data_IF_638191823443
#
_entry.id   IF_638191823443
#
_cell.length_a   1.000
_cell.length_b   1.000
_cell.length_c   1.000
_cell.angle_alpha   90.00
_cell.angle_beta   90.00
_cell.angle_gamma   90.00
#
_symmetry.space_group_name_H-M   'P 1'
#
loop_
_entity.id
_entity.type
_entity.pdbx_description
1 polymer ?
#
# COMPACT_ATOMS: atom_id res chain seq x y z
N UNK A 1 -10.64 4.22 -21.10
CA UNK A 1 -9.36 3.47 -22.23
C UNK A 1 -9.67 2.06 -21.40
N UNK A 2 -9.88 1.14 -21.86
CA UNK A 2 -10.61 -0.31 -21.45
C UNK A 2 -9.12 -0.96 -21.40
N UNK A 3 -9.15 -1.95 -20.17
CA UNK A 3 -8.43 -2.38 -19.40
C UNK A 3 -7.86 -3.42 -20.02
N UNK A 4 -9.01 -4.34 -20.88
CA UNK A 4 -9.38 -5.15 -21.65
C UNK A 4 -8.31 -5.26 -23.24
N UNK A 5 -8.15 -4.34 -23.33
CA UNK A 5 -7.48 -4.24 -25.01
C UNK A 5 -6.15 -4.46 -25.29
N UNK A 6 -5.56 -5.75 -23.73
CA UNK A 6 -4.11 -5.78 -23.74
C UNK A 6 -3.73 -6.61 -23.21
N UNK A 7 -4.30 -7.87 -23.26
CA UNK A 7 -3.73 -9.24 -22.63
C UNK A 7 -4.17 -9.98 -23.77
N UNK A 8 -3.22 -11.03 -23.66
CA UNK A 8 -3.17 -11.97 -25.18
C UNK A 8 -4.15 -12.79 -24.60
N UNK A 9 -5.09 -13.03 -25.60
CA UNK A 9 -6.62 -14.15 -25.44
C UNK A 9 -6.10 -15.54 -25.10
N UNK A 10 -4.78 -15.90 -25.46
CA UNK A 10 -4.55 -17.60 -25.51
C UNK A 10 -2.95 -17.27 -24.22
N UNK A 11 -3.20 -17.49 -23.20
CA UNK A 11 -2.14 -17.24 -22.30
C UNK A 11 -2.18 -18.56 -22.27
N UNK A 12 -0.57 -19.52 -22.11
CA UNK A 12 -0.21 -20.65 -21.48
C UNK A 12 0.64 -20.52 -20.38
N UNK A 13 -0.72 -21.26 -19.36
CA UNK A 13 -0.31 -20.67 -17.86
C UNK A 13 1.07 -21.48 -17.57
N UNK A 14 1.69 -22.79 -18.26
CA UNK A 14 3.06 -23.22 -18.02
C UNK A 14 4.26 -22.89 -18.70
N UNK A 15 3.80 -21.88 -19.57
CA UNK A 15 5.36 -21.59 -20.11
C UNK A 15 5.65 -19.99 -19.50
N UNK A 16 7.02 -19.90 -18.77
CA UNK A 16 7.47 -19.43 -18.15
C UNK A 16 7.65 -17.90 -19.04
N UNK A 17 7.57 -17.59 -20.16
CA UNK A 17 7.82 -16.60 -21.25
C UNK A 17 6.52 -15.90 -21.30
N UNK A 18 5.42 -16.68 -21.30
CA UNK A 18 3.76 -16.04 -21.41
C UNK A 18 3.68 -15.03 -20.28
N UNK A 19 4.06 -16.12 -18.74
CA UNK A 19 3.79 -15.87 -17.28
C UNK A 19 4.37 -14.12 -17.58
N UNK A 20 5.89 -14.25 -17.56
CA UNK A 20 6.42 -12.80 -17.77
C UNK A 20 6.31 -11.92 -19.19
N UNK A 21 5.31 -12.24 -19.62
CA UNK A 21 5.18 -11.12 -20.54
C UNK A 21 3.80 -11.12 -20.40
N UNK A 22 2.78 -11.29 -19.76
CA UNK A 22 1.86 -11.08 -19.14
C UNK A 22 1.91 -10.37 -17.99
N UNK A 23 3.00 -10.30 -16.81
CA UNK A 23 3.76 -9.70 -15.80
C UNK A 23 3.70 -8.17 -16.29
N UNK A 24 4.70 -8.49 -16.96
CA UNK A 24 5.05 -7.13 -17.97
C UNK A 24 4.04 -6.23 -18.32
N UNK A 25 3.38 -6.68 -19.23
CA UNK A 25 1.58 -6.33 -19.36
C UNK A 25 0.87 -5.21 -19.08
N UNK A 26 0.77 -6.31 -17.63
CA UNK A 26 0.41 -5.36 -15.85
C UNK A 26 0.74 -4.93 -15.79
N UNK A 27 2.38 -4.79 -15.42
CA UNK A 27 3.47 -3.75 -14.93
C UNK A 27 2.79 -2.45 -15.68
N UNK A 28 3.14 -2.54 -16.85
CA UNK A 28 2.92 -1.38 -17.82
C UNK A 28 1.36 -0.87 -17.66
N UNK A 29 0.06 -1.29 -17.84
CA UNK A 29 -0.59 -1.06 -17.49
C UNK A 29 -1.00 -0.26 -16.41
N UNK A 30 -0.53 -0.75 -15.10
CA UNK A 30 -0.29 -0.17 -13.59
C UNK A 30 0.24 0.83 -13.27
N UNK A 31 1.93 0.60 -14.22
CA UNK A 31 3.05 1.96 -13.65
C UNK A 31 2.04 3.18 -14.41
N UNK A 32 2.42 4.78 -13.91
CA UNK A 32 1.37 5.69 -13.72
C UNK A 32 0.29 5.74 -13.59
N UNK A 33 -0.49 4.95 -13.56
CA UNK A 33 -1.61 4.67 -12.45
C UNK A 33 -1.81 4.29 -11.08
N UNK A 34 -1.05 3.50 -10.68
CA UNK A 34 -1.39 3.48 -9.21
C UNK A 34 0.35 3.43 -8.57
N UNK A 35 0.57 3.75 -7.41
CA UNK A 35 1.60 3.92 -6.70
C UNK A 35 2.07 2.89 -6.14
N UNK A 36 2.13 1.59 -6.82
CA UNK A 36 2.75 0.32 -6.34
C UNK A 36 3.53 -0.06 -5.54
N UNK A 37 4.75 0.55 -6.23
CA UNK A 37 6.09 0.61 -5.30
C UNK A 37 6.74 2.09 -4.58
N UNK A 38 5.55 2.68 -4.42
CA UNK A 38 5.93 3.92 -4.06
C UNK A 38 6.06 3.85 -2.22
N UNK A 39 7.19 4.15 -1.48
CA UNK A 39 7.10 4.39 -0.01
C UNK A 39 5.71 3.94 0.57
N UNK A 40 4.63 4.75 0.47
CA UNK A 40 3.59 5.07 1.23
C UNK A 40 2.95 3.48 1.01
N UNK A 41 3.15 2.37 -0.13
CA UNK A 41 2.64 1.28 -0.03
C UNK A 41 3.71 0.13 1.19
N UNK A 42 4.66 0.59 1.96
CA UNK A 42 5.99 -0.22 2.40
C UNK A 42 4.86 -0.04 3.72
N UNK A 43 4.95 -1.17 4.31
CA UNK A 43 4.80 -1.56 6.29
C UNK A 43 5.91 -2.10 6.93
N UNK A 44 6.22 -2.31 7.55
CA UNK A 44 7.37 -3.00 8.16
C UNK A 44 6.39 -4.11 9.55
N UNK A 45 6.01 -5.28 8.86
CA UNK A 45 5.60 -6.05 9.33
C UNK A 45 6.85 -7.38 10.31
N UNK A 46 5.65 -7.68 11.68
CA UNK A 46 6.90 -8.93 12.03
C UNK A 46 7.11 -10.06 11.01
N UNK A 47 8.03 -10.82 11.24
CA UNK A 47 8.61 -11.89 9.96
C UNK A 47 7.17 -13.00 10.15
N UNK A 48 6.69 -13.18 11.38
CA UNK A 48 5.95 -14.42 11.50
C UNK A 48 4.92 -13.91 11.04
N UNK A 49 4.34 -12.38 10.94
CA UNK A 49 3.27 -11.94 10.99
C UNK A 49 3.06 -11.77 9.34
N UNK A 50 4.01 -11.66 9.13
CA UNK A 50 4.40 -11.17 6.94
C UNK A 50 4.15 -12.83 6.21
N UNK A 51 4.40 -13.73 6.89
CA UNK A 51 4.64 -14.84 6.29
C UNK A 51 3.03 -15.69 6.28
N UNK A 52 2.41 -15.45 7.38
CA UNK A 52 1.05 -15.76 7.55
C UNK A 52 0.78 -14.86 6.60
N UNK A 53 0.59 -13.97 6.21
CA UNK A 53 -0.43 -12.94 5.35
C UNK A 53 -0.47 -12.82 4.04
N UNK A 54 0.76 -13.49 3.09
CA UNK A 54 1.07 -13.18 1.79
C UNK A 54 0.52 -12.26 1.04
N UNK A 55 0.23 -12.82 0.14
CA UNK A 55 -0.45 -11.72 -0.83
C UNK A 55 -2.31 -11.36 -0.38
N UNK A 56 -2.55 -12.02 0.66
CA UNK A 56 -4.20 -11.96 0.88
C UNK A 56 -4.44 -10.51 0.73
N UNK A 57 -5.79 -10.19 1.15
CA UNK A 57 -6.21 -8.64 1.35
C UNK A 57 -6.80 -7.92 2.40
N UNK A 58 -6.51 -6.77 2.15
CA UNK A 58 -6.19 -5.67 2.99
C UNK A 58 -7.09 -5.98 3.66
N UNK A 59 -8.25 -6.00 3.77
CA UNK A 59 -9.26 -6.40 5.33
C UNK A 59 -8.93 -7.54 6.14
N UNK A 60 -8.45 -8.81 5.53
CA UNK A 60 -7.88 -9.68 6.12
C UNK A 60 -6.38 -9.33 6.91
N UNK A 61 -5.62 -8.86 6.47
CA UNK A 61 -4.39 -8.15 6.96
C UNK A 61 -5.08 -7.54 8.40
N UNK A 62 -5.54 -6.27 8.11
CA UNK A 62 -6.04 -5.38 8.99
C UNK A 62 -6.62 -5.91 10.13
N UNK A 63 -7.72 -7.44 9.77
CA UNK A 63 -8.43 -7.93 10.83
C UNK A 63 -7.47 -8.19 11.75
N UNK A 64 -6.26 -9.03 11.36
CA UNK A 64 -5.41 -9.98 11.73
C UNK A 64 -4.38 -8.91 12.30
N UNK A 65 -4.13 -7.90 12.28
CA UNK A 65 -2.82 -6.78 13.31
C UNK A 65 -4.09 -5.94 14.22
N UNK A 66 -5.37 -6.38 13.99
CA UNK A 66 -6.24 -5.49 15.03
C UNK A 66 -6.35 -6.75 16.37
N UNK A 67 -6.25 -8.53 16.20
CA UNK A 67 -6.24 -9.17 16.48
C UNK A 67 -5.06 -9.77 16.99
N UNK A 68 -4.20 -9.08 16.83
CA UNK A 68 -2.36 -9.12 17.51
C UNK A 68 -2.47 -8.18 18.27
N UNK A 69 -2.77 -7.35 17.62
CA UNK A 69 -2.87 -5.79 18.83
C UNK A 69 -3.36 -6.28 20.58
N UNK A 70 -5.08 -6.54 19.77
CA UNK A 70 -6.03 -6.93 21.00
C UNK A 70 -5.25 -8.20 22.36
N UNK A 71 -3.98 -9.18 21.41
CA UNK A 71 -3.68 -9.95 22.53
C UNK A 71 -2.50 -9.33 23.01
N UNK A 72 -2.15 -8.19 22.96
CA UNK A 72 -0.97 -7.40 23.49
C UNK A 72 0.46 -7.89 22.95
N UNK A 73 0.41 -8.40 21.64
CA UNK A 73 1.78 -8.55 20.76
C UNK A 73 1.94 -7.06 20.55
N UNK A 74 3.31 -7.15 20.54
CA UNK A 74 3.96 -5.70 19.74
C UNK A 74 3.62 -5.20 18.36
N UNK A 75 3.03 -4.61 17.43
CA UNK A 75 2.99 -3.87 16.53
C UNK A 75 3.89 -2.43 16.34
N UNK A 76 4.25 -2.28 15.52
CA UNK A 76 5.54 -1.16 15.47
C UNK A 76 3.97 -0.23 15.01
N UNK A 77 4.03 1.21 15.98
CA UNK A 77 3.19 2.22 15.50
C UNK A 77 2.80 2.56 14.58
N UNK A 78 4.03 2.62 13.65
CA UNK A 78 3.62 3.19 11.79
C UNK A 78 3.03 1.95 11.13
N UNK A 79 2.94 0.45 11.62
CA UNK A 79 2.42 -0.52 11.47
C UNK A 79 0.77 -0.64 11.68
N UNK A 80 0.47 -0.08 12.73
CA UNK A 80 -0.58 0.29 12.88
C UNK A 80 -1.30 1.31 12.66
N UNK A 81 -0.58 2.39 12.13
CA UNK A 81 -1.27 3.52 11.42
C UNK A 81 -1.62 3.27 10.26
N UNK A 82 -0.98 2.42 9.34
CA UNK A 82 -0.96 2.34 7.89
C UNK A 82 -2.19 1.35 8.27
N UNK A 83 -2.70 0.64 9.15
CA UNK A 83 -3.73 -0.46 8.85
C UNK A 83 -5.38 0.00 9.88
N UNK A 84 -5.20 0.84 10.61
CA UNK A 84 -6.47 2.09 11.08
C UNK A 84 -5.98 2.67 10.80
N UNK A 85 -5.61 3.34 9.26
CA UNK A 85 -5.94 4.88 8.51
C UNK A 85 -5.73 5.99 9.70
N UNK A 86 -4.77 5.72 10.64
CA UNK A 86 -4.09 7.05 11.70
C UNK A 86 -3.77 7.93 10.91
N UNK A 87 -3.03 8.27 9.86
CA UNK A 87 -2.12 8.84 9.26
C UNK A 87 -3.43 9.96 8.53
N UNK A 88 -4.60 9.71 8.56
CA UNK A 88 -5.64 10.75 8.32
C UNK A 88 -5.72 12.22 9.57
N UNK A 89 -5.40 13.26 9.03
CA UNK A 89 -5.07 14.28 10.21
C UNK A 89 -6.55 15.24 9.63
N UNK A 90 -6.99 15.13 8.50
CA UNK A 90 -8.19 16.36 8.00
C UNK A 90 -8.69 15.65 7.54
N UNK A 91 -8.78 14.38 7.08
CA UNK A 91 -10.13 13.78 6.27
C UNK A 91 -11.05 13.49 7.26
N UNK A 92 -12.83 13.90 6.52
CA UNK A 92 -14.21 13.58 7.23
C UNK A 92 -14.27 11.76 7.43
N UNK A 93 -14.72 11.47 8.29
CA UNK A 93 -14.55 9.89 8.34
C UNK A 93 -15.27 9.30 7.72
N UNK A 94 -16.08 9.91 6.74
CA UNK A 94 -17.49 9.12 6.24
C UNK A 94 -16.61 8.85 4.39
N UNK A 95 -15.14 10.08 4.41
CA UNK A 95 -14.61 9.13 3.03
C UNK A 95 -13.84 8.31 3.23
N UNK A 96 -13.90 7.95 4.60
CA UNK A 96 -12.10 6.64 4.83
C UNK A 96 -13.06 5.23 4.54
N UNK A 97 -12.78 4.63 3.31
CA UNK A 97 -12.87 3.34 3.47
C UNK A 97 -11.88 2.05 4.31
N UNK A 98 -12.47 1.94 5.22
CA UNK A 98 -11.48 0.99 6.14
C UNK A 98 -11.39 -0.61 5.87
N UNK A 99 -11.80 -0.75 4.46
CA UNK A 99 -11.48 -2.29 4.17
C UNK A 99 -10.30 -2.41 3.16
N UNK A 100 -10.21 -1.33 2.44
CA UNK A 100 -9.79 -1.75 0.74
C UNK A 100 -8.76 -0.07 1.54
N UNK A 101 -7.51 -0.67 0.70
CA UNK A 101 -6.38 0.08 0.30
C UNK A 101 -5.75 0.39 -0.36
N UNK A 102 -6.22 1.77 -0.98
CA UNK A 102 -6.74 2.77 -2.09
C UNK A 102 -5.23 3.29 -2.49
N UNK A 103 -4.92 3.86 -3.44
CA UNK A 103 -4.47 4.61 -4.22
C UNK A 103 -4.00 6.01 -3.62
N UNK A 104 -4.85 6.64 -3.11
CA UNK A 104 -5.15 7.60 -1.98
C UNK A 104 -4.74 7.11 -0.82
N UNK A 105 -5.04 6.15 -0.14
CA UNK A 105 -3.87 5.61 1.17
C UNK A 105 -2.51 5.39 0.77
N UNK A 106 -1.92 5.07 -0.25
CA UNK A 106 -0.61 4.98 -0.40
C UNK A 106 -0.35 6.68 -0.67
N UNK A 107 -0.38 7.17 -1.01
CA UNK A 107 -0.15 8.25 -1.38
C UNK A 107 -0.08 10.06 -0.12
N UNK A 108 -1.31 9.52 0.70
CA UNK A 108 -1.46 9.80 2.33
C UNK A 108 -0.19 9.13 3.03
N UNK A 109 -0.33 8.08 3.40
CA UNK A 109 0.79 7.20 4.21
C UNK A 109 2.41 7.66 3.29
N UNK A 110 2.81 8.20 2.42
CA UNK A 110 3.94 8.56 1.92
C UNK A 110 4.18 9.86 2.01
N UNK A 111 3.16 10.59 2.00
CA UNK A 111 3.23 12.09 2.89
C UNK A 111 3.46 12.26 4.33
N UNK A 112 2.61 11.09 5.19
CA UNK A 112 3.07 11.03 6.46
C UNK A 112 4.45 10.71 6.75
N UNK A 113 5.10 9.72 5.92
CA UNK A 113 5.75 9.52 6.20
C UNK A 113 7.11 10.61 5.52
N UNK A 114 6.92 11.14 4.81
CA UNK A 114 7.50 12.16 4.58
C UNK A 114 7.94 13.73 5.67
N UNK A 115 6.63 13.80 5.93
CA UNK A 115 6.71 14.68 7.11
C UNK A 115 7.38 14.23 8.54
N UNK A 116 7.44 12.61 8.91
CA UNK A 116 7.78 12.78 9.77
C UNK A 116 9.12 12.51 9.96
N UNK A 117 10.00 11.87 8.54
CA UNK A 117 11.38 12.51 8.07
C UNK A 117 11.87 13.44 8.34
N UNK A 118 10.87 14.42 8.14
CA UNK A 118 11.18 16.22 7.43
C UNK A 118 10.88 16.66 9.37
N UNK A 119 10.06 16.09 10.30
CA UNK A 119 10.00 16.44 11.28
C UNK A 119 11.61 16.04 12.18
N UNK A 120 11.84 15.03 12.06
CA UNK A 120 12.74 14.35 12.76
C UNK A 120 14.28 15.05 12.71
N UNK A 121 14.78 15.38 11.44
CA UNK A 121 15.82 15.54 10.40
C UNK A 121 15.46 17.39 11.01
N UNK A 122 14.43 18.34 11.59
CA UNK A 122 14.22 19.19 11.46
C UNK A 122 14.56 20.10 9.93
N UNK A 123 14.26 19.35 8.65
CA UNK A 123 13.78 19.89 7.34
C UNK A 123 12.79 20.82 7.26
N UNK A 124 12.96 22.30 7.10
CA UNK A 124 11.91 23.17 6.38
C UNK A 124 11.68 22.31 4.90
N UNK A 125 10.24 22.76 4.51
CA UNK A 125 9.37 22.13 3.41
C UNK A 125 9.92 23.91 2.95
N UNK A 126 10.71 23.56 1.72
CA UNK A 126 10.58 24.75 0.94
C UNK A 126 9.32 24.51 -0.06
N UNK A 127 8.65 26.24 -0.14
CA UNK A 127 7.42 26.80 -0.55
C UNK A 127 7.88 26.36 -1.77
N UNK A 128 6.70 25.49 -2.56
CA UNK A 128 6.47 25.55 -4.15
C UNK A 128 6.51 27.25 -4.75
N UNK A 129 7.04 27.72 -5.24
CA UNK A 129 7.25 29.26 -5.72
C UNK A 129 6.15 28.49 -6.98
N UNK A 130 4.75 29.36 -7.12
CA UNK A 130 4.10 29.07 -8.21
C UNK A 130 4.66 29.63 -9.66
#
# INVERSE_FOLDING_TARGET
>A
MDIETHIKEDINWQDETDLEELKNQINDALSGKIHINSIGNIVLLHEKVNRGYGNDFYSKKRLAILQNTKKGKFIRPHTLNAFDKGFYADKKEEDITMDNWTDYDIQANASYIKKQIMDFFNIKEEAKNE
#
